data_IF_693190844747
#
_entry.id   IF_693190844747
#
_cell.length_a   1.000
_cell.length_b   1.000
_cell.length_c   1.000
_cell.angle_alpha   90.00
_cell.angle_beta   90.00
_cell.angle_gamma   90.00
#
_symmetry.space_group_name_H-M   'P 1'
#
loop_
_entity.id
_entity.type
_entity.pdbx_description
1 polymer ?
#
# COMPACT_ATOMS: atom_id res chain seq x y z
N UNK A 1 1.45 9.97 -18.84
CA UNK A 1 2.14 9.09 -18.25
C UNK A 1 2.11 7.62 -18.16
N UNK A 2 2.74 6.68 -18.31
CA UNK A 2 2.38 5.17 -17.93
C UNK A 2 1.84 4.65 -16.85
N UNK A 3 1.00 3.86 -16.34
CA UNK A 3 -0.09 3.31 -15.59
C UNK A 3 1.27 2.11 -14.94
N UNK A 4 1.51 2.28 -13.50
CA UNK A 4 1.79 1.48 -12.85
C UNK A 4 0.79 0.36 -12.46
N UNK A 5 -0.01 0.39 -12.56
CA UNK A 5 -1.23 -0.77 -11.99
C UNK A 5 -2.59 0.10 -12.99
N UNK A 6 -3.35 -1.10 -13.41
CA UNK A 6 -4.20 -1.26 -14.75
C UNK A 6 -5.11 -2.55 -13.76
N UNK A 7 -6.44 -2.03 -13.26
CA UNK A 7 -7.72 -3.02 -13.17
C UNK A 7 -8.78 -3.08 -13.96
N UNK A 8 -8.75 -4.27 -14.59
CA UNK A 8 -10.02 -4.86 -15.70
C UNK A 8 -10.77 -5.48 -15.10
N UNK A 9 -12.06 -4.86 -14.91
CA UNK A 9 -13.51 -5.81 -14.74
C UNK A 9 -13.35 -7.10 -13.78
N UNK A 10 -12.43 -6.76 -12.48
CA UNK A 10 -12.41 -7.22 -11.64
C UNK A 10 -13.68 -7.84 -10.56
N UNK A 11 -13.68 -9.16 -10.72
CA UNK A 11 -14.98 -9.51 -9.74
C UNK A 11 -14.25 -10.27 -9.11
N UNK A 12 -14.84 -11.04 -7.55
CA UNK A 12 -14.17 -11.87 -6.41
C UNK A 12 -15.69 -12.02 -5.89
N UNK A 13 -15.66 -14.03 -5.89
CA UNK A 13 -16.68 -14.53 -5.15
C UNK A 13 -16.23 -15.48 -4.26
N UNK A 14 -16.82 -15.45 -3.04
CA UNK A 14 -16.56 -16.88 -2.28
C UNK A 14 -17.33 -17.32 -1.88
N UNK A 15 -16.69 -18.49 -1.50
CA UNK A 15 -17.89 -19.70 -1.45
C UNK A 15 -17.84 -20.70 -2.28
N UNK A 16 -18.58 -21.93 -2.27
CA UNK A 16 -18.35 -22.93 -3.13
C UNK A 16 -19.76 -22.88 -3.81
N UNK A 17 -19.78 -23.26 -4.90
CA UNK A 17 -21.14 -23.58 -6.15
C UNK A 17 -22.46 -23.81 -4.98
N UNK A 18 -22.40 -25.01 -3.98
CA UNK A 18 -23.67 -25.36 -3.13
C UNK A 18 -23.72 -24.79 -2.14
N UNK A 19 -22.62 -23.58 -1.45
CA UNK A 19 -22.97 -22.53 -0.64
C UNK A 19 -22.83 -21.50 -0.99
N UNK A 20 -23.90 -20.74 -0.05
CA UNK A 20 -24.22 -19.24 -0.07
C UNK A 20 -23.17 -18.41 -0.47
N UNK A 21 -23.22 -18.27 -1.43
CA UNK A 21 -21.51 -17.13 -2.30
C UNK A 21 -21.85 -15.79 -1.80
N UNK A 22 -21.07 -15.21 -1.62
CA UNK A 22 -20.79 -13.89 -1.65
C UNK A 22 -20.14 -13.30 -2.84
N UNK A 23 -20.36 -12.20 -3.31
CA UNK A 23 -19.63 -11.04 -4.39
C UNK A 23 -18.90 -10.34 -3.58
N UNK A 24 -17.94 -10.15 -3.62
CA UNK A 24 -16.94 -8.88 -2.32
C UNK A 24 -16.85 -8.33 -3.65
N UNK A 25 -16.15 -8.22 -4.94
CA UNK A 25 -15.89 -7.16 -6.23
C UNK A 25 -17.09 -7.78 -7.13
N UNK A 26 -17.55 -6.70 -7.51
CA UNK A 26 -18.84 -6.95 -8.96
C UNK A 26 -17.75 -6.12 -9.71
N UNK A 27 -17.22 -5.96 -10.82
CA UNK A 27 -16.54 -5.27 -11.97
C UNK A 27 -15.27 -4.40 -11.19
N UNK A 28 -14.68 -4.23 -10.85
CA UNK A 28 -14.24 -2.93 -9.75
C UNK A 28 -13.24 -2.57 -11.55
N UNK A 29 -12.89 -1.49 -12.10
CA UNK A 29 -11.77 -0.67 -13.02
C UNK A 29 -11.54 0.57 -12.81
N UNK A 30 -10.01 0.68 -12.98
CA UNK A 30 -9.48 1.74 -12.28
C UNK A 30 -7.56 1.31 -12.61
N UNK A 31 -7.19 2.34 -12.97
CA UNK A 31 -5.47 2.60 -12.92
C UNK A 31 -4.59 3.28 -11.87
N UNK A 32 -3.61 3.19 -11.76
CA UNK A 32 -2.91 4.12 -10.95
C UNK A 32 -1.61 4.44 -11.92
N UNK A 33 -1.00 6.19 -12.11
CA UNK A 33 0.06 6.36 -12.66
C UNK A 33 1.22 6.23 -11.83
N UNK A 34 2.28 5.77 -12.50
CA UNK A 34 3.60 6.27 -12.23
C UNK A 34 3.75 6.93 -11.27
N UNK A 35 4.14 7.12 -9.87
CA UNK A 35 4.45 7.93 -9.11
C UNK A 35 2.88 9.46 -8.50
N UNK A 36 1.90 8.75 -8.64
CA UNK A 36 0.54 9.13 -8.39
C UNK A 36 0.60 8.29 -6.68
N UNK A 37 -0.24 9.17 -5.83
CA UNK A 37 -1.07 8.92 -4.40
C UNK A 37 -2.14 8.49 -4.96
N UNK A 38 -2.95 7.43 -4.62
CA UNK A 38 -4.26 7.37 -4.85
C UNK A 38 -4.33 6.59 -3.38
N UNK A 39 -5.72 7.31 -2.92
CA UNK A 39 -6.32 6.45 -1.95
C UNK A 39 -7.63 5.84 -2.36
N UNK A 40 -7.67 4.74 -1.53
CA UNK A 40 -9.55 4.07 -1.72
C UNK A 40 -10.08 4.18 -0.40
N UNK A 41 -11.52 4.70 -0.83
CA UNK A 41 -12.14 5.27 0.55
C UNK A 41 -14.02 4.19 0.63
N UNK A 42 -14.10 3.40 1.76
CA UNK A 42 -15.39 2.89 1.47
C UNK A 42 -15.77 2.40 3.13
N UNK A 43 -17.29 2.40 3.28
CA UNK A 43 -17.66 1.53 3.89
C UNK A 43 -16.78 0.09 4.40
N UNK A 44 -16.83 -0.03 5.58
CA UNK A 44 -16.73 -1.44 6.40
C UNK A 44 -17.27 -2.49 5.73
N UNK A 45 -16.59 -3.44 4.70
CA UNK A 45 -17.39 -4.40 3.76
C UNK A 45 -17.59 -4.39 2.23
N UNK A 46 -17.22 -2.92 1.96
CA UNK A 46 -17.29 -2.67 0.51
C UNK A 46 -16.32 -3.59 -0.71
N UNK A 47 -15.46 -4.40 0.23
CA UNK A 47 -14.39 -4.89 -0.99
C UNK A 47 -12.96 -4.14 -0.82
N UNK A 48 -12.98 -3.63 0.00
CA UNK A 48 -11.22 -2.51 0.11
C UNK A 48 -10.37 -3.57 0.10
N UNK A 49 -10.43 -4.57 1.29
CA UNK A 49 -9.01 -5.68 1.54
C UNK A 49 -9.27 -6.75 1.00
N UNK A 50 -10.63 -7.06 0.28
CA UNK A 50 -10.43 -7.97 -0.88
C UNK A 50 -9.61 -7.10 -2.19
N UNK A 51 -9.76 -6.42 -2.85
CA UNK A 51 -9.50 -5.51 -3.73
C UNK A 51 -7.93 -5.49 -3.20
N UNK A 52 -7.51 -4.95 -2.27
CA UNK A 52 -6.13 -4.61 -1.82
C UNK A 52 -5.50 -6.25 -2.00
N UNK A 53 -5.94 -7.43 -1.75
CA UNK A 53 -5.33 -8.84 -1.48
C UNK A 53 -4.83 -9.24 -2.79
N UNK A 54 -5.98 -8.92 -3.88
CA UNK A 54 -5.95 -9.60 -5.13
C UNK A 54 -4.82 -8.40 -5.63
N UNK A 55 -4.76 -6.91 -5.68
CA UNK A 55 -3.52 -5.87 -6.26
C UNK A 55 -1.89 -6.88 -5.68
N UNK A 56 -2.06 -7.03 -4.22
CA UNK A 56 -0.91 -7.76 -3.33
C UNK A 56 -0.41 -8.71 -4.03
N UNK A 57 -1.28 -9.43 -5.12
CA UNK A 57 -1.26 -11.16 -5.29
C UNK A 57 -1.07 -12.27 -3.88
N UNK A 58 -2.21 -11.68 -2.95
CA UNK A 58 -2.35 -12.71 -1.96
C UNK A 58 -3.30 -13.27 -2.19
N UNK A 59 -4.65 -13.00 -3.36
CA UNK A 59 -5.54 -13.86 -3.47
C UNK A 59 -5.24 -13.59 -4.59
N UNK A 60 -6.52 -14.46 -6.04
CA UNK A 60 -7.17 -13.99 -6.94
C UNK A 60 -8.16 -14.06 -7.52
N UNK A 61 -8.93 -13.10 -8.60
CA UNK A 61 -9.58 -12.54 -9.06
C UNK A 61 -10.41 -13.78 -9.52
N UNK A 62 -11.81 -13.78 -9.39
CA UNK A 62 -13.30 -15.02 -10.30
C UNK A 62 -12.64 -14.46 -11.48
N UNK A 63 -12.98 -13.10 -12.05
CA UNK A 63 -12.84 -12.76 -13.57
C UNK A 63 -11.61 -11.47 -13.60
N UNK A 64 -11.94 -11.13 -14.78
CA UNK A 64 -10.86 -10.06 -14.70
C UNK A 64 -9.34 -9.91 -14.96
N UNK A 65 -8.89 -9.19 -14.94
CA UNK A 65 -7.10 -8.59 -15.21
C UNK A 65 -6.28 -7.62 -14.43
N UNK A 66 -5.71 -7.56 -14.25
CA UNK A 66 -4.71 -6.72 -13.15
C UNK A 66 -3.27 -7.19 -14.06
N UNK A 67 -2.63 -5.54 -14.36
CA UNK A 67 -1.77 -5.62 -14.67
C UNK A 67 -1.03 -4.49 -13.53
N UNK A 68 0.65 -4.99 -13.14
CA UNK A 68 1.95 -4.25 -12.17
C UNK A 68 2.58 -4.05 -13.25
N UNK A 69 3.02 -2.67 -13.29
CA UNK A 69 4.36 -2.71 -14.03
C UNK A 69 4.21 -2.98 -15.27
N UNK A 70 3.44 -3.55 -16.05
CA UNK A 70 2.92 -4.18 -17.37
C UNK A 70 2.53 -5.90 -17.35
N UNK A 71 2.63 -6.44 -16.28
CA UNK A 71 2.55 -8.12 -16.19
C UNK A 71 1.17 -7.87 -15.90
N UNK A 72 1.08 -8.85 -16.42
CA UNK A 72 -0.39 -9.37 -15.86
C UNK A 72 -0.54 -10.66 -14.45
N UNK A 73 -0.53 -9.79 -13.38
CA UNK A 73 -0.71 -10.88 -12.14
C UNK A 73 -1.86 -11.72 -12.43
N UNK A 74 -2.34 -11.83 -12.82
CA UNK A 74 -3.49 -12.22 -12.71
C UNK A 74 -3.53 -14.07 -13.18
N UNK A 75 -2.15 -13.89 -14.42
CA UNK A 75 -1.81 -15.37 -14.83
C UNK A 75 -0.66 -16.24 -14.24
N UNK A 76 -0.22 -15.59 -12.67
CA UNK A 76 0.32 -16.25 -12.17
C UNK A 76 0.40 -17.46 -11.62
N UNK A 77 1.13 -18.08 -11.27
CA UNK A 77 1.26 -19.65 -10.56
C UNK A 77 1.82 -19.09 -8.79
N UNK A 78 1.36 -19.49 -7.88
CA UNK A 78 1.66 -19.43 -6.40
C UNK A 78 3.01 -19.16 -6.20
N UNK A 79 4.23 -19.44 -7.24
CA UNK A 79 5.40 -19.30 -6.86
C UNK A 79 5.98 -18.03 -7.64
N UNK A 80 5.26 -17.94 -8.86
CA UNK A 80 5.44 -16.87 -9.53
C UNK A 80 5.16 -15.17 -8.56
N UNK A 81 3.39 -15.53 -8.28
CA UNK A 81 3.00 -14.62 -7.05
C UNK A 81 3.91 -14.41 -6.29
N UNK A 82 4.50 -15.09 -5.18
CA UNK A 82 5.84 -14.93 -4.56
C UNK A 82 6.62 -14.19 -4.56
N UNK A 83 7.75 -14.61 -5.82
CA UNK A 83 8.70 -13.37 -6.43
C UNK A 83 8.25 -12.27 -6.45
N UNK A 84 7.00 -12.31 -7.53
CA UNK A 84 6.31 -10.75 -7.88
C UNK A 84 6.09 -10.06 -6.82
N UNK A 85 5.56 -10.83 -5.60
CA UNK A 85 5.15 -9.50 -4.49
C UNK A 85 6.29 -9.15 -3.84
N UNK A 86 7.27 -10.11 -3.63
CA UNK A 86 8.68 -10.15 -3.19
C UNK A 86 9.79 -8.58 -4.07
N UNK A 87 9.27 -8.70 -5.40
CA UNK A 87 10.24 -7.76 -6.16
C UNK A 87 9.42 -6.29 -6.34
N UNK A 88 8.10 -6.49 -6.72
CA UNK A 88 7.61 -5.31 -7.39
C UNK A 88 6.52 -4.30 -6.06
N UNK A 89 6.33 -5.01 -5.58
CA UNK A 89 5.11 -4.87 -4.05
C UNK A 89 6.09 -3.93 -2.72
N UNK A 90 5.98 -3.08 -2.55
CA UNK A 90 6.33 -2.64 -0.91
C UNK A 90 5.09 -2.58 -0.15
N UNK A 91 4.81 -3.02 0.93
CA UNK A 91 3.62 -3.02 1.90
C UNK A 91 3.75 -2.52 2.98
N UNK A 92 2.91 -1.62 3.39
CA UNK A 92 2.72 -1.19 5.03
C UNK A 92 1.42 -1.49 5.61
N UNK A 93 1.60 -2.33 6.68
CA UNK A 93 0.58 -2.80 7.18
C UNK A 93 0.58 -1.75 8.41
N UNK A 94 -0.93 -1.77 9.12
CA UNK A 94 -1.91 -1.48 10.46
C UNK A 94 -0.62 -1.45 11.72
N UNK A 95 -0.14 -2.78 11.96
CA UNK A 95 0.82 -2.89 12.91
C UNK A 95 2.31 -3.50 12.66
N UNK A 96 2.43 -2.65 11.49
CA UNK A 96 4.42 -2.68 11.05
C UNK A 96 4.94 -3.98 10.68
N UNK A 97 4.39 -5.06 11.48
CA UNK A 97 4.51 -6.62 11.37
C UNK A 97 6.41 -6.67 11.12
N UNK A 98 6.97 -5.73 12.40
CA UNK A 98 8.21 -6.18 12.35
C UNK A 98 8.36 -7.41 13.21
N UNK A 99 9.62 -8.11 13.11
CA UNK A 99 10.08 -8.97 13.81
C UNK A 99 11.34 -8.18 14.94
N UNK A 100 10.70 -8.66 15.80
CA UNK A 100 10.46 -8.72 17.08
C UNK A 100 12.14 -8.97 17.40
N UNK A 101 12.41 -10.14 17.29
CA UNK A 101 13.97 -10.94 17.16
C UNK A 101 14.95 -10.96 16.35
N UNK A 102 14.82 -9.54 15.72
CA UNK A 102 15.68 -9.19 14.35
C UNK A 102 15.76 -7.51 14.68
N UNK A 103 16.97 -7.03 14.80
CA UNK A 103 17.70 -5.88 14.62
C UNK A 103 16.86 -5.00 13.55
N UNK A 104 16.57 -3.60 13.26
CA UNK A 104 15.97 -3.26 12.47
C UNK A 104 16.84 -3.13 11.14
N UNK A 105 17.91 -2.87 11.18
CA UNK A 105 18.81 -3.78 10.07
C UNK A 105 17.94 -4.72 9.63
N UNK A 106 18.29 -5.74 10.16
CA UNK A 106 17.72 -6.98 9.69
C UNK A 106 16.15 -7.30 9.17
N UNK A 107 15.86 -6.48 9.89
CA UNK A 107 14.24 -5.91 9.30
C UNK A 107 13.75 -5.43 8.37
N UNK A 108 15.01 -4.38 7.91
CA UNK A 108 15.03 -3.49 6.33
C UNK A 108 15.83 -4.42 5.25
N UNK A 109 16.44 -5.06 5.77
CA UNK A 109 17.23 -6.25 4.65
C UNK A 109 16.72 -7.58 4.71
N UNK A 110 15.16 -7.74 5.66
CA UNK A 110 14.69 -9.05 5.09
C UNK A 110 13.98 -8.95 3.48
N UNK A 111 13.81 -7.98 2.76
CA UNK A 111 13.17 -8.04 1.32
C UNK A 111 14.36 -8.66 0.41
N UNK A 112 15.36 -7.68 0.57
CA UNK A 112 16.58 -8.55 -0.13
C UNK A 112 16.79 -9.72 -0.18
N UNK A 113 17.54 -10.58 0.87
CA UNK A 113 17.64 -11.73 1.49
C UNK A 113 16.73 -12.57 0.53
N UNK A 114 15.55 -12.26 0.89
CA UNK A 114 14.76 -13.29 0.30
C UNK A 114 14.40 -13.26 -0.90
N UNK A 115 14.55 -12.29 -1.80
CA UNK A 115 15.94 -12.30 -3.07
C UNK A 115 16.57 -12.66 -3.25
N UNK A 116 17.52 -13.66 -2.61
CA UNK A 116 18.63 -13.63 -2.86
C UNK A 116 19.78 -12.39 -3.38
N UNK A 117 19.58 -11.51 -2.74
CA UNK A 117 20.70 -10.61 -3.07
C UNK A 117 21.96 -10.67 -2.31
N UNK A 118 22.74 -10.23 -3.40
CA UNK A 118 24.43 -10.62 -2.55
C UNK A 118 24.67 -10.28 -1.60
N UNK A 119 25.32 -10.75 -0.36
CA UNK A 119 25.40 -9.81 0.73
C UNK A 119 26.12 -8.64 0.67
N UNK A 120 26.76 -8.22 -0.28
CA UNK A 120 27.66 -7.09 -0.05
C UNK A 120 26.62 -6.02 -0.67
N UNK A 121 25.52 -6.09 -1.31
CA UNK A 121 24.96 -5.42 -1.47
C UNK A 121 23.61 -4.66 -0.78
N UNK A 122 23.43 -5.75 0.21
CA UNK A 122 22.15 -5.69 1.06
C UNK A 122 22.92 -4.36 2.01
N UNK A 123 24.14 -4.45 2.98
CA UNK A 123 24.67 -2.95 3.86
C UNK A 123 24.04 -1.62 3.14
N UNK A 124 24.99 -2.04 1.77
CA UNK A 124 24.87 -0.32 1.46
C UNK A 124 23.16 0.47 0.73
N UNK A 125 22.22 -0.81 0.75
CA UNK A 125 20.77 -0.65 0.24
C UNK A 125 20.06 -0.39 1.61
N UNK A 126 20.68 -0.90 2.58
CA UNK A 126 20.08 -0.60 3.93
C UNK A 126 20.22 0.81 4.20
N UNK A 127 21.50 1.01 4.33
CA UNK A 127 22.40 2.14 4.90
C UNK A 127 21.43 3.75 3.79
N UNK A 128 21.48 3.34 2.64
CA UNK A 128 20.88 4.22 1.74
C UNK A 128 19.70 4.68 2.35
N UNK A 129 18.34 3.43 2.13
CA UNK A 129 16.55 3.90 2.78
C UNK A 129 16.66 4.55 4.30
N UNK A 130 17.69 4.07 4.99
CA UNK A 130 17.41 4.08 6.65
C UNK A 130 17.91 6.08 6.96
N UNK A 131 19.37 6.47 6.27
CA UNK A 131 19.50 7.70 5.87
C UNK A 131 18.27 8.70 5.54
N UNK A 132 17.85 8.01 4.16
CA UNK A 132 16.40 8.82 4.10
C UNK A 132 15.41 9.10 4.25
N UNK A 133 15.05 8.15 5.55
CA UNK A 133 14.00 7.75 6.73
C UNK A 133 14.40 8.30 8.24
N UNK A 134 15.80 8.63 7.78
CA UNK A 134 16.46 9.45 9.14
C UNK A 134 16.71 8.63 10.34
N UNK A 135 16.24 7.26 9.96
CA UNK A 135 16.71 5.70 11.04
C UNK A 135 18.20 5.47 11.21
N UNK A 136 19.12 5.86 10.21
CA UNK A 136 20.28 5.57 10.07
C UNK A 136 20.96 5.02 11.91
N UNK A 137 20.84 6.28 12.66
CA UNK A 137 21.21 5.78 13.94
C UNK A 137 20.37 4.75 15.06
N UNK A 138 19.55 3.91 14.27
CA UNK A 138 18.45 2.96 14.76
C UNK A 138 18.92 1.48 14.64
N UNK A 139 19.79 1.31 13.42
CA UNK A 139 19.69 0.07 12.82
C UNK A 139 19.75 -0.98 13.39
N UNK A 140 20.90 -0.73 14.87
CA UNK A 140 21.77 -1.76 15.50
C UNK A 140 20.50 -2.34 16.65
N UNK A 141 19.56 -1.49 17.05
CA UNK A 141 18.61 -1.35 17.97
C UNK A 141 17.20 -2.83 17.44
N UNK A 142 16.87 -3.30 18.38
CA UNK A 142 15.49 -4.10 18.14
C UNK A 142 14.42 -3.52 18.37
N UNK A 143 13.38 -3.80 17.49
CA UNK A 143 11.74 -2.71 17.40
C UNK A 143 11.54 -2.51 19.02
N UNK A 144 11.58 -3.75 19.74
CA UNK A 144 11.44 -2.92 21.51
C UNK A 144 11.67 -1.89 22.19
N UNK A 145 13.28 -1.44 21.41
CA UNK A 145 14.37 -0.50 21.95
C UNK A 145 13.65 1.25 21.51
N UNK A 146 12.72 0.88 20.06
CA UNK A 146 11.94 2.19 19.76
C UNK A 146 10.99 2.64 19.72
N UNK A 147 10.39 3.87 19.70
CA UNK A 147 8.95 4.33 19.48
C UNK A 147 8.36 3.93 18.58
N UNK A 148 7.21 3.76 18.29
CA UNK A 148 6.32 3.69 17.64
C UNK A 148 6.25 4.54 16.05
N UNK A 149 6.44 5.80 16.17
CA UNK A 149 7.11 6.51 14.70
C UNK A 149 8.67 6.30 14.21
N UNK A 150 9.63 5.64 14.65
CA UNK A 150 10.40 4.78 14.36
C UNK A 150 10.32 3.57 13.85
N UNK A 151 9.15 2.29 14.80
CA UNK A 151 9.28 1.19 13.93
C UNK A 151 8.23 1.39 12.95
N UNK A 152 7.33 2.82 12.52
CA UNK A 152 6.93 3.05 11.18
C UNK A 152 8.05 3.12 10.52
N UNK A 153 8.62 4.63 10.51
CA UNK A 153 9.92 4.34 9.21
C UNK A 153 10.69 3.09 8.74
N UNK A 154 10.79 2.22 10.16
CA UNK A 154 11.61 0.79 9.78
C UNK A 154 10.67 -0.13 8.70
N UNK A 155 9.21 -0.05 9.49
CA UNK A 155 8.48 -0.65 8.10
C UNK A 155 8.37 0.04 6.78
N UNK A 156 8.50 1.21 6.79
CA UNK A 156 8.75 2.17 5.90
C UNK A 156 9.79 1.80 4.37
N UNK A 157 10.89 1.70 5.14
CA UNK A 157 12.41 1.35 4.92
C UNK A 157 12.43 0.21 4.30
N UNK A 158 12.12 -1.13 4.75
CA UNK A 158 11.66 -2.54 4.79
C UNK A 158 11.10 -2.50 3.55
N UNK A 159 9.64 -1.84 3.29
CA UNK A 159 8.67 -1.75 2.27
C UNK A 159 9.33 -1.29 0.62
N UNK A 160 10.43 -0.34 0.87
CA UNK A 160 11.24 0.40 0.14
C UNK A 160 12.45 0.06 -0.57
N UNK A 161 13.21 -0.72 0.25
CA UNK A 161 14.55 -1.34 0.05
C UNK A 161 14.63 -1.73 -0.91
N UNK A 162 13.63 -2.56 -1.80
CA UNK A 162 14.38 -3.69 -2.97
C UNK A 162 13.65 -2.91 -4.16
N UNK A 163 13.21 -1.27 -3.96
CA UNK A 163 12.64 -0.09 -4.89
C UNK A 163 11.42 -0.94 -5.79
N UNK A 164 9.90 -1.13 -5.05
CA UNK A 164 9.20 -1.52 -5.97
C UNK A 164 8.14 -1.12 -6.98
N UNK A 165 7.93 -1.72 -7.52
CA UNK A 165 7.01 -0.68 -8.65
C UNK A 165 6.01 0.25 -7.89
N UNK A 166 5.34 -0.51 -6.75
CA UNK A 166 4.00 0.42 -5.73
C UNK A 166 4.18 0.30 -4.64
N UNK A 167 3.90 0.86 -3.66
CA UNK A 167 3.79 0.41 -2.30
C UNK A 167 2.02 0.78 -2.44
N UNK A 168 1.56 -0.38 -1.11
CA UNK A 168 0.66 -0.81 -1.01
C UNK A 168 0.38 -0.28 0.80
N UNK A 169 -0.89 0.61 1.02
CA UNK A 169 -1.35 0.81 2.62
C UNK A 169 -2.69 0.23 2.92
N UNK A 170 -2.47 -0.94 3.55
CA UNK A 170 -3.57 -1.21 4.51
C UNK A 170 -4.21 -0.65 5.74
N UNK A 171 -4.78 0.38 5.45
CA UNK A 171 -5.39 1.04 7.05
C UNK A 171 -4.14 1.73 8.00
N UNK A 172 -2.90 1.98 7.17
CA UNK A 172 -1.49 2.33 7.68
C UNK A 172 -1.91 3.20 9.23
N UNK A 173 -2.61 3.92 9.12
CA UNK A 173 -2.53 4.85 10.85
C UNK A 173 -3.59 4.35 11.62
N UNK A 174 -4.12 3.28 11.07
CA UNK A 174 -5.33 2.80 12.46
C UNK A 174 -5.01 2.00 13.65
N UNK A 175 -4.30 1.82 13.58
CA UNK A 175 -3.28 1.56 14.92
C UNK A 175 -2.55 2.99 15.83
N UNK A 176 -2.15 3.99 15.28
CA UNK A 176 -1.89 4.86 15.75
C UNK A 176 -2.13 6.29 16.16
N UNK A 177 -1.69 6.32 17.73
CA UNK A 177 -2.01 7.66 17.91
C UNK A 177 -1.71 9.21 16.47
N UNK A 178 -2.69 10.09 16.98
CA UNK A 178 -2.81 11.23 15.89
C UNK A 178 -1.35 12.01 15.22
N UNK A 179 -0.43 12.19 16.01
CA UNK A 179 0.95 12.28 16.15
C UNK A 179 1.91 11.31 14.73
N UNK A 180 1.62 10.44 15.96
CA UNK A 180 2.35 9.09 14.69
C UNK A 180 1.75 8.74 13.57
N UNK A 181 0.44 9.08 13.59
CA UNK A 181 -0.47 8.76 11.75
C UNK A 181 0.33 9.93 10.93
N UNK A 182 0.25 11.02 11.45
CA UNK A 182 0.70 12.24 10.77
C UNK A 182 2.23 12.60 10.54
N UNK A 183 2.97 11.45 11.35
CA UNK A 183 4.20 11.68 10.47
C UNK A 183 4.71 10.45 9.87
N UNK A 184 3.83 9.26 9.78
CA UNK A 184 3.60 8.21 9.06
C UNK A 184 3.57 8.78 7.62
N UNK A 185 2.10 9.37 7.12
CA UNK A 185 1.49 10.39 6.27
C UNK A 185 2.46 11.40 5.87
N UNK A 186 2.72 12.02 6.51
CA UNK A 186 4.17 12.89 5.80
C UNK A 186 5.36 12.33 5.32
N UNK A 187 5.30 11.22 6.00
CA UNK A 187 6.99 10.10 5.24
C UNK A 187 6.19 9.53 3.72
N UNK A 188 5.07 9.16 3.63
CA UNK A 188 4.44 8.54 2.87
C UNK A 188 4.44 9.92 1.65
N UNK A 189 4.01 10.44 1.94
CA UNK A 189 3.55 11.95 1.08
C UNK A 189 5.27 12.71 0.27
N UNK A 190 6.02 12.65 1.44
CA UNK A 190 7.67 12.84 0.89
C UNK A 190 7.75 12.09 0.27
N UNK A 191 7.91 10.41 -0.06
CA UNK A 191 8.27 9.21 -0.78
C UNK A 191 7.84 9.49 -2.23
N UNK A 192 6.27 9.98 -2.14
CA UNK A 192 5.65 10.52 -3.34
C UNK A 192 5.83 11.22 -4.12
N UNK A 193 5.94 12.63 -3.35
CA UNK A 193 6.50 13.93 -4.17
C UNK A 193 7.87 13.78 -4.82
N UNK A 194 9.03 13.72 -3.41
CA UNK A 194 10.21 13.61 -4.14
C UNK A 194 10.70 12.31 -4.55
N UNK A 195 10.42 11.11 -4.38
CA UNK A 195 11.20 10.35 -4.98
C UNK A 195 9.98 9.64 -6.11
N UNK A 196 8.92 10.21 -6.42
CA UNK A 196 8.25 9.47 -7.49
C UNK A 196 7.54 8.66 -6.98
N UNK A 197 7.65 7.56 -5.45
CA UNK A 197 7.20 6.32 -5.46
C UNK A 197 5.66 6.63 -5.72
N UNK A 198 4.95 5.34 -6.53
CA UNK A 198 3.71 5.21 -6.88
C UNK A 198 2.81 4.72 -5.43
N UNK A 199 2.10 5.20 -5.28
CA UNK A 199 1.03 5.15 -3.42
C UNK A 199 0.33 4.60 -3.79
N UNK A 200 -0.78 3.54 -3.10
CA UNK A 200 -2.35 3.39 -3.09
C UNK A 200 -2.49 2.64 -1.65
N UNK A 201 -3.23 3.83 -1.37
CA UNK A 201 -3.51 3.49 0.38
C UNK A 201 -5.23 3.08 0.19
N UNK A 202 -4.92 2.14 1.16
CA UNK A 202 -7.00 1.61 1.53
C UNK A 202 -6.82 2.58 2.67
N UNK A 203 -8.21 3.12 3.34
CA UNK A 203 -8.45 3.83 4.25
C UNK A 203 -10.02 4.32 4.65
N UNK A 204 -10.16 3.88 5.49
CA UNK A 204 -11.91 5.11 5.88
C UNK A 204 -11.92 6.22 5.99
N UNK A 205 -10.60 6.48 6.76
CA UNK A 205 -10.35 7.84 7.53
C UNK A 205 -9.59 8.90 6.64
N UNK A 206 -10.88 10.03 6.44
CA UNK A 206 -10.75 11.10 5.69
C UNK A 206 -9.38 11.78 5.83
N UNK A 207 -8.70 12.02 6.85
CA UNK A 207 -7.98 13.04 7.14
C UNK A 207 -6.77 12.42 6.51
N UNK A 208 -6.09 10.76 6.46
CA UNK A 208 -5.54 9.75 5.88
C UNK A 208 -5.49 10.13 4.22
N UNK A 209 -6.93 10.12 4.13
CA UNK A 209 -7.61 9.91 2.32
C UNK A 209 -6.59 11.29 2.51
N UNK A 210 -6.83 12.72 2.38
CA UNK A 210 -6.50 13.99 2.57
C UNK A 210 -5.11 13.84 1.72
N UNK A 211 -4.21 12.96 2.03
CA UNK A 211 -3.02 13.06 1.81
C UNK A 211 -2.75 12.78 0.12
N UNK A 212 -3.66 11.93 -0.09
CA UNK A 212 -3.55 11.67 -1.71
C UNK A 212 -3.85 12.24 -2.62
N UNK A 213 -3.56 12.16 -4.16
CA UNK A 213 -3.78 13.11 -5.07
C UNK A 213 -5.05 12.94 -5.61
N UNK A 214 -5.42 11.60 -5.17
CA UNK A 214 -6.71 11.18 -6.00
C UNK A 214 -7.82 10.22 -5.13
N UNK A 215 -8.90 10.42 -5.14
CA UNK A 215 -9.59 9.08 -3.91
C UNK A 215 -10.44 8.26 -4.55
N UNK A 216 -10.55 7.57 -5.01
CA UNK A 216 -11.54 6.62 -5.51
C UNK A 216 -12.42 5.63 -4.73
N UNK A 217 -13.53 5.64 -4.50
CA UNK A 217 -14.81 5.83 -3.37
C UNK A 217 -15.28 4.04 -4.15
N UNK A 218 -15.15 2.78 -2.91
CA UNK A 218 -15.85 1.83 -3.10
C UNK A 218 -17.29 1.87 -2.51
N UNK A 219 -18.09 1.34 -3.33
CA UNK A 219 -19.21 0.60 -2.84
C UNK A 219 -19.67 -0.50 -2.90
N UNK A 220 -20.02 -1.13 -2.39
CA UNK A 220 -20.85 -2.44 -2.84
C UNK A 220 -20.22 -3.50 -3.51
N UNK A 221 -18.38 -3.24 -3.51
CA UNK A 221 -17.77 -4.30 -4.47
C UNK A 221 -17.62 -3.47 -5.78
N UNK A 222 -17.90 -2.49 -5.93
CA UNK A 222 -17.49 -1.83 -7.33
C UNK A 222 -16.99 0.13 -6.89
N UNK A 223 -15.57 -0.04 -7.59
CA UNK A 223 -15.61 1.44 -7.80
C UNK A 223 -16.53 2.55 -8.60
N UNK A 224 -16.77 3.34 -7.51
CA UNK A 224 -18.06 4.56 -7.69
C UNK A 224 -17.20 5.94 -8.06
N UNK A 225 -17.53 7.03 -7.75
CA UNK A 225 -17.03 8.46 -7.83
C UNK A 225 -15.34 8.72 -7.56
N UNK A 226 -14.57 9.27 -7.95
CA UNK A 226 -13.57 9.36 -8.29
C UNK A 226 -13.55 11.30 -7.78
N UNK A 227 -12.82 11.66 -6.97
CA UNK A 227 -12.09 13.35 -6.73
C UNK A 227 -10.48 13.05 -6.90
N UNK A 228 -10.71 14.20 -7.18
CA UNK A 228 -9.09 14.64 -7.33
C UNK A 228 -8.49 15.95 -6.76
N UNK A 229 -7.51 15.76 -5.95
CA UNK A 229 -7.23 17.25 -5.20
C UNK A 229 -7.00 18.19 -6.05
N UNK A 230 -6.44 18.42 -7.75
CA UNK A 230 -6.34 19.12 -8.42
C UNK A 230 -5.77 20.80 -7.82
N UNK A 231 -4.30 20.84 -7.71
CA UNK A 231 -3.80 22.10 -6.72
C UNK A 231 -4.56 22.49 -5.51
N UNK A 232 -5.53 21.93 -5.50
CA UNK A 232 -6.62 22.01 -3.79
C UNK A 232 -5.39 22.34 -2.52
N UNK A 233 -5.65 22.74 -1.62
CA UNK A 233 -4.70 22.39 0.06
C UNK A 233 -5.37 21.20 0.10
N UNK A 234 -4.53 20.55 1.30
CA UNK A 234 -4.42 19.39 1.62
C UNK A 234 -5.99 19.87 2.31
N UNK A 235 -6.36 21.17 3.19
CA UNK A 235 -7.68 21.10 3.67
C UNK A 235 -8.89 21.16 3.44
N UNK A 236 -8.68 21.74 1.87
CA UNK A 236 -9.93 21.89 0.69
C UNK A 236 -10.28 20.59 0.38
N UNK A 237 -9.19 19.77 0.31
CA UNK A 237 -9.27 18.12 -0.15
C UNK A 237 -10.08 16.85 1.23
N UNK A 238 -9.37 17.73 1.99
CA UNK A 238 -10.24 16.82 3.35
C UNK A 238 -12.19 17.65 3.29
N UNK A 239 -12.40 18.50 3.28
CA UNK A 239 -13.68 18.92 3.00
C UNK A 239 -14.52 18.19 1.94
N UNK A 240 -13.75 18.25 0.93
CA UNK A 240 -14.53 17.35 -0.05
C UNK A 240 -14.96 16.43 0.29
N UNK A 241 -13.79 15.48 0.85
CA UNK A 241 -14.00 13.98 0.94
C UNK A 241 -15.16 13.67 1.98
N UNK A 242 -15.00 14.69 3.05
CA UNK A 242 -15.92 14.40 4.05
C UNK A 242 -17.55 15.01 3.37
N UNK A 243 -17.56 16.22 2.57
CA UNK A 243 -18.80 16.67 1.99
C UNK A 243 -19.37 14.90 0.70
N UNK A 244 -18.14 14.36 0.50
CA UNK A 244 -18.89 13.40 -0.80
C UNK A 244 -19.04 12.11 0.66
N UNK A 245 -18.32 11.85 1.68
CA UNK A 245 -18.74 10.69 2.39
C UNK A 245 -19.84 11.02 3.00
N UNK A 246 -20.65 12.34 2.92
CA UNK A 246 -22.02 12.62 3.84
C UNK A 246 -23.01 12.66 2.65
N UNK A 247 -23.21 12.44 1.39
CA UNK A 247 -23.90 12.40 0.29
C UNK A 247 -24.34 10.57 0.15
N UNK A 248 -24.20 9.61 0.92
CA UNK A 248 -24.10 8.14 1.07
C UNK A 248 -25.01 7.49 1.79
#
# INVERSE_FOLDING_TARGET
MSEVVQVQNITKIYGKKVEKQYQALKGASFDVERGEFVGIMGASGSGKTTLLNILSTLDQPTTGNVYINGRDITSLNKNQMADFRGQEIGFIFQDFNLLENLTNRENIALPLSLQNVKSSQINPKVDKIAKRLGIDHILNKYPAEISGGQKQRVAAARALVHEPAILYGDEPTGALDSKSATELLETMKGLNENDRVSILMVTHDPYSASYASRILFIKDGKIGKEIKKDGKSREEFYQEIIAELGRR
#
